data_IF_622820152387
#
_entry.id   IF_622820152387
#
_cell.length_a   1.000
_cell.length_b   1.000
_cell.length_c   1.000
_cell.angle_alpha   90.00
_cell.angle_beta   90.00
_cell.angle_gamma   90.00
#
_symmetry.space_group_name_H-M   'P 1'
#
loop_
_entity.id
_entity.type
_entity.pdbx_description
1 polymer ?
#
# COMPACT_ATOMS: atom_id res chain seq x y z
N UNK A 1 44.40 -18.17 -17.93
CA UNK A 1 43.10 -18.08 -18.77
C UNK A 1 42.61 -17.71 -17.21
N UNK A 2 41.76 -16.98 -17.07
CA UNK A 2 41.05 -15.96 -16.20
C UNK A 2 39.45 -16.59 -16.34
N UNK A 3 38.54 -17.22 -15.60
CA UNK A 3 36.95 -17.53 -15.51
C UNK A 3 36.67 -16.40 -15.38
N UNK A 4 35.89 -15.72 -16.30
CA UNK A 4 35.14 -14.39 -16.42
C UNK A 4 33.54 -14.59 -15.47
N UNK A 5 33.42 -14.48 -14.08
CA UNK A 5 32.30 -14.62 -13.61
C UNK A 5 31.31 -13.46 -13.86
N UNK A 6 29.99 -14.13 -14.57
CA UNK A 6 28.82 -13.32 -14.99
C UNK A 6 28.37 -12.48 -13.83
N UNK A 7 28.45 -11.27 -13.93
CA UNK A 7 27.52 -9.87 -13.29
C UNK A 7 25.85 -10.28 -13.51
N UNK A 8 25.97 -10.55 -12.30
CA UNK A 8 24.37 -11.23 -11.33
C UNK A 8 23.65 -9.69 -11.60
N UNK A 9 23.09 -9.18 -12.41
CA UNK A 9 22.12 -8.23 -12.72
C UNK A 9 21.13 -7.94 -10.86
N UNK A 10 21.18 -5.98 -10.54
CA UNK A 10 21.21 -6.22 -9.54
C UNK A 10 19.48 -6.65 -9.27
N UNK A 11 18.70 -7.24 -8.55
CA UNK A 11 17.00 -6.92 -8.28
C UNK A 11 16.62 -5.86 -8.23
N UNK A 12 15.37 -5.73 -9.33
CA UNK A 12 14.50 -4.38 -9.55
C UNK A 12 14.31 -3.85 -7.54
N UNK A 13 14.79 -2.69 -7.12
CA UNK A 13 14.88 -1.93 -5.62
C UNK A 13 13.40 -1.89 -5.97
N UNK A 14 12.48 -2.21 -4.80
CA UNK A 14 10.81 -1.78 -4.20
C UNK A 14 10.89 -0.70 -4.60
N UNK A 15 9.60 -0.22 -5.13
CA UNK A 15 9.49 1.09 -5.27
C UNK A 15 9.57 1.67 -4.19
N UNK A 16 10.20 2.74 -3.95
CA UNK A 16 10.65 3.28 -2.66
C UNK A 16 9.27 4.00 -2.24
N UNK A 17 8.99 4.21 -0.70
CA UNK A 17 7.81 4.43 -0.27
C UNK A 17 7.17 5.33 0.09
N UNK A 18 7.90 6.44 -1.09
CA UNK A 18 8.35 7.82 -0.46
C UNK A 18 7.66 8.39 0.53
N UNK A 19 6.56 9.34 0.42
CA UNK A 19 6.19 9.93 1.51
C UNK A 19 5.24 8.70 2.76
N UNK A 20 5.11 7.64 2.15
CA UNK A 20 4.00 7.00 2.96
C UNK A 20 5.26 6.30 4.36
N UNK A 21 6.34 6.31 4.55
CA UNK A 21 7.37 6.29 5.38
C UNK A 21 7.19 7.03 6.58
N UNK A 22 6.55 8.18 6.10
CA UNK A 22 6.49 9.43 6.91
C UNK A 22 5.81 9.72 7.88
N UNK A 23 4.50 8.57 7.45
CA UNK A 23 2.82 8.95 8.05
C UNK A 23 2.31 9.52 6.97
N UNK A 24 2.71 10.32 5.64
CA UNK A 24 2.03 11.34 4.99
C UNK A 24 1.65 10.29 4.04
N UNK A 25 0.23 9.62 4.42
CA UNK A 25 -0.57 8.66 3.38
C UNK A 25 -1.44 9.61 2.41
N UNK A 26 -1.76 9.12 1.21
CA UNK A 26 -2.47 9.90 0.32
C UNK A 26 -3.85 9.09 0.90
N UNK A 27 -4.38 9.38 1.36
CA UNK A 27 -5.94 8.93 1.66
C UNK A 27 -6.71 8.87 0.70
N UNK A 28 -7.69 7.77 0.04
CA UNK A 28 -8.73 7.69 -0.61
C UNK A 28 -9.85 7.13 -0.49
N UNK A 29 -11.15 7.38 -0.16
CA UNK A 29 -12.08 6.93 -0.28
C UNK A 29 -12.49 5.82 -1.02
N UNK A 30 -12.51 4.43 -0.53
CA UNK A 30 -12.95 3.57 -1.08
C UNK A 30 -14.35 3.36 -1.07
N UNK A 31 -15.13 3.58 -2.14
CA UNK A 31 -16.85 3.10 -1.81
C UNK A 31 -17.33 1.63 -2.23
N UNK A 32 -16.47 1.06 -2.46
CA UNK A 32 -16.59 -0.43 -2.87
C UNK A 32 -16.97 -1.06 -1.36
N UNK A 33 -16.44 -0.73 -0.45
CA UNK A 33 -17.09 -1.70 1.15
C UNK A 33 -17.24 -0.26 2.18
N UNK A 34 -18.76 0.41 1.77
CA UNK A 34 -18.83 1.09 2.63
C UNK A 34 -19.84 0.72 3.44
N UNK A 35 -20.18 -0.71 3.62
CA UNK A 35 -20.62 -1.72 4.45
C UNK A 35 -20.22 -2.99 4.87
N UNK A 36 -19.96 -2.63 6.56
CA UNK A 36 -19.43 -3.82 7.24
C UNK A 36 -20.75 -4.59 7.49
N UNK A 37 -20.55 -5.71 6.95
CA UNK A 37 -22.27 -7.14 7.16
C UNK A 37 -21.84 -7.81 8.65
N UNK A 38 -21.09 -7.68 9.30
CA UNK A 38 -20.77 -7.83 10.59
C UNK A 38 -20.93 -7.47 11.57
N UNK A 39 -20.59 -5.59 11.15
CA UNK A 39 -21.01 -4.55 12.23
C UNK A 39 -22.81 -3.96 12.00
N UNK A 40 -22.88 -4.62 11.19
CA UNK A 40 -24.52 -3.49 10.49
C UNK A 40 -24.46 -2.27 10.52
N UNK A 41 -23.34 -1.69 10.28
CA UNK A 41 -23.31 -0.22 10.12
C UNK A 41 -22.42 0.08 8.70
N UNK A 42 -22.92 1.31 8.41
CA UNK A 42 -21.90 1.67 7.41
C UNK A 42 -20.77 2.78 7.40
N UNK A 43 -19.41 1.27 6.87
CA UNK A 43 -17.96 2.17 7.92
C UNK A 43 -17.46 2.91 6.12
N UNK A 44 -16.88 4.01 6.59
CA UNK A 44 -15.80 4.77 5.47
C UNK A 44 -14.47 3.92 5.30
N UNK A 45 -14.28 3.32 4.61
CA UNK A 45 -12.75 2.74 4.28
C UNK A 45 -11.84 3.56 3.83
N UNK A 46 -10.65 4.03 3.84
CA UNK A 46 -9.93 4.70 3.36
C UNK A 46 -8.89 4.24 2.85
N UNK A 47 -8.37 3.65 1.55
CA UNK A 47 -7.04 3.22 1.07
C UNK A 47 -6.20 4.30 0.52
N UNK A 48 -4.73 3.98 0.92
CA UNK A 48 -3.46 4.85 0.49
C UNK A 48 -3.53 4.33 -0.70
N UNK A 49 -3.58 5.11 -1.64
CA UNK A 49 -3.39 5.02 -3.27
C UNK A 49 -1.80 4.25 -3.68
N UNK A 50 -1.00 4.78 -2.70
CA UNK A 50 0.29 5.29 -2.71
C UNK A 50 1.18 3.27 -2.29
N UNK A 51 0.40 2.88 -1.26
CA UNK A 51 0.88 1.74 -0.78
C UNK A 51 0.15 0.71 -0.20
N UNK A 52 -1.17 0.99 -0.58
CA UNK A 52 -2.34 -0.19 -0.13
C UNK A 52 -2.64 0.26 1.54
N UNK A 53 -2.28 0.66 2.26
CA UNK A 53 -3.01 0.51 3.88
C UNK A 53 -4.17 0.98 3.24
N UNK A 54 -5.16 0.26 4.25
CA UNK A 54 -6.33 0.52 4.71
C UNK A 54 -6.71 0.79 5.64
N UNK A 55 -7.76 2.12 6.32
CA UNK A 55 -8.30 2.58 7.51
C UNK A 55 -9.33 2.59 7.15
N UNK A 56 -10.18 1.45 8.58
CA UNK A 56 -11.62 2.06 8.59
C UNK A 56 -12.32 3.07 9.87
N UNK A 57 -12.81 4.02 9.26
CA UNK A 57 -13.62 4.33 10.28
C UNK A 57 -15.01 4.44 10.66
N UNK A 58 -15.36 4.34 11.65
CA UNK A 58 -16.99 4.14 11.82
C UNK A 58 -17.59 5.24 12.33
N UNK A 59 -18.50 5.62 12.18
CA UNK A 59 -19.16 6.79 13.18
C UNK A 59 -20.17 5.60 14.00
#
# INVERSE_FOLDING_TARGET
MGDILPFKRPEKKKPRKGLCQHDVHKWVVCKDKEFDVKAGKLVTVYRCERCGKQKVKSH
#
